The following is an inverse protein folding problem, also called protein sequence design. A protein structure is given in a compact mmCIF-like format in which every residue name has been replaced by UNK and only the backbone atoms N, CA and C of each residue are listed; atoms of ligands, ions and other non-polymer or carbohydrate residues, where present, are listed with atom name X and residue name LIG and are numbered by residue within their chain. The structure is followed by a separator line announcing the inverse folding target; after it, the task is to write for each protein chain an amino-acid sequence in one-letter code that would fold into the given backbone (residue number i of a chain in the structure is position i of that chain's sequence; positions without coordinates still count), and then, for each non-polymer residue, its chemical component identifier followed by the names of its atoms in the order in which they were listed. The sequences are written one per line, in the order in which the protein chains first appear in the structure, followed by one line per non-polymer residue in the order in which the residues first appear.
data_IF_505074101337
#
_entry.id   IF_505074101337
#
_cell.length_a   1.000
_cell.length_b   1.000
_cell.length_c   1.000
_cell.angle_alpha   90.00
_cell.angle_beta   90.00
_cell.angle_gamma   90.00
#
_symmetry.space_group_name_H-M   'P 1'
#
loop_
_entity.id
_entity.type
_entity.pdbx_description
1 polymer ?
#
# COMPACT_ATOMS: atom_id res chain seq x y z
N UNK A 1 -4.25 -5.03 13.90
CA UNK A 1 -3.79 -3.64 13.24
C UNK A 1 -2.38 -3.40 12.84
N UNK A 2 -1.83 -3.55 11.89
CA UNK A 2 -0.82 -3.47 11.09
C UNK A 2 -0.25 -2.25 11.04
N UNK A 3 0.86 -1.83 11.74
CA UNK A 3 1.61 -0.38 10.88
C UNK A 3 2.56 -0.75 10.12
N UNK A 4 1.94 0.70 9.18
CA UNK A 4 2.67 0.46 7.76
C UNK A 4 2.95 2.12 7.76
N UNK A 5 3.38 2.92 8.85
CA UNK A 5 3.54 4.10 8.62
C UNK A 5 4.58 4.81 8.14
N UNK A 6 5.62 3.91 8.53
CA UNK A 6 7.40 4.51 8.04
C UNK A 6 7.26 4.17 6.36
N UNK A 7 6.79 2.69 5.56
CA UNK A 7 6.50 2.53 4.25
C UNK A 7 6.16 3.33 3.64
N UNK A 8 4.62 3.99 4.33
CA UNK A 8 4.08 5.35 3.45
C UNK A 8 4.92 6.42 3.42
N UNK A 9 5.65 6.50 4.50
CA UNK A 9 6.30 7.67 4.74
C UNK A 9 7.77 7.78 3.70
N UNK A 10 8.26 6.55 3.69
CA UNK A 10 9.56 5.81 2.84
C UNK A 10 9.07 6.45 1.25
N UNK A 11 8.36 5.89 0.92
CA UNK A 11 7.47 5.53 -0.49
C UNK A 11 6.86 6.99 -0.86
N UNK A 12 6.85 8.39 -0.19
CA UNK A 12 5.88 9.11 -0.43
C UNK A 12 6.79 9.91 -1.80
N UNK A 13 7.58 10.00 -1.75
CA UNK A 13 8.50 10.69 -3.12
C UNK A 13 8.09 9.59 -4.47
N UNK A 14 8.10 8.98 -4.42
CA UNK A 14 7.82 8.09 -5.55
C UNK A 14 6.54 8.05 -6.01
N UNK A 15 5.60 9.01 -5.10
CA UNK A 15 4.20 8.30 -5.40
C UNK A 15 3.01 9.74 -5.85
N UNK A 16 2.21 9.52 -7.21
CA UNK A 16 1.94 10.70 -7.58
C UNK A 16 0.58 10.68 -6.56
N UNK A 17 -0.67 9.83 -6.57
CA UNK A 17 -1.14 10.04 -5.34
C UNK A 17 -1.38 9.25 -4.08
N UNK A 18 -0.56 9.76 -3.67
CA UNK A 18 -0.21 9.92 -2.32
C UNK A 18 -1.37 9.36 -1.16
N UNK A 19 -1.76 10.69 -1.10
CA UNK A 19 -3.29 10.73 0.04
C UNK A 19 -4.31 9.65 -0.21
N UNK A 20 -4.01 9.38 -1.52
CA UNK A 20 -5.25 8.26 -1.55
C UNK A 20 -4.76 6.96 -1.61
N UNK A 21 -3.14 6.57 -1.50
CA UNK A 21 -2.68 5.47 -1.57
C UNK A 21 -2.94 5.33 -0.07
N UNK A 22 -2.31 6.54 0.69
CA UNK A 22 -2.26 6.54 2.35
C UNK A 22 -3.37 6.25 2.56
N UNK A 23 -4.81 7.08 2.46
CA UNK A 23 -5.99 6.49 2.81
C UNK A 23 -6.39 5.31 2.48
N UNK A 24 -6.16 4.70 1.11
CA UNK A 24 -6.50 2.90 1.41
C UNK A 24 -5.96 1.92 2.00
N UNK A 25 -4.37 1.97 2.33
CA UNK A 25 -3.50 1.03 2.64
C UNK A 25 -3.64 1.62 4.25
N UNK A 26 -4.20 2.39 4.88
CA UNK A 26 -4.57 2.65 6.72
C UNK A 26 -5.78 2.60 6.47
N UNK A 27 -6.65 2.47 5.25
CA UNK A 27 -7.91 1.32 5.68
C UNK A 27 -8.00 -0.04 5.78
N UNK A 28 -6.73 -0.55 4.97
CA UNK A 28 -6.86 -2.17 5.08
C UNK A 28 -6.28 -2.74 6.38
N UNK A 29 -4.99 -1.54 6.93
CA UNK A 29 -3.83 -2.20 7.52
C UNK A 29 -4.36 -1.80 9.37
N UNK A 30 -5.73 -1.21 9.44
CA UNK A 30 -6.22 -1.03 10.48
C UNK A 30 -7.30 -2.38 10.51
N UNK A 31 -7.76 -3.47 9.32
CA UNK A 31 -8.81 -4.45 9.52
C UNK A 31 -7.98 -5.71 9.38
N UNK A 32 -6.21 -5.65 9.10
CA UNK A 32 -5.53 -6.86 8.65
C UNK A 32 -5.12 -7.33 9.70
N UNK A 33 -4.61 -8.33 10.26
CA UNK A 33 -3.77 -9.00 11.37
C UNK A 33 -2.55 -9.22 10.93
N UNK A 34 -1.78 -9.43 9.94
CA UNK A 34 -0.70 -9.80 9.26
C UNK A 34 -0.55 -8.44 7.88
N UNK A 35 1.35 -8.59 8.07
CA UNK A 35 1.53 -7.73 7.03
C UNK A 35 1.26 -8.70 5.72
N UNK A 36 1.56 -9.67 5.48
CA UNK A 36 0.95 -10.51 4.50
C UNK A 36 -0.55 -10.07 3.89
N UNK A 37 -1.54 -10.23 4.75
CA UNK A 37 -3.17 -9.92 4.87
C UNK A 37 -3.28 -8.35 4.28
N UNK A 38 -2.28 -7.15 4.82
CA UNK A 38 -2.43 -5.77 3.66
C UNK A 38 -1.70 -6.02 2.43
N UNK A 39 -0.86 -6.74 2.17
CA UNK A 39 -0.28 -7.00 0.79
C UNK A 39 -1.47 -7.66 0.00
N UNK A 40 -1.79 -8.40 0.57
CA UNK A 40 -2.82 -9.76 -0.15
C UNK A 40 -3.96 -8.38 -0.98
N UNK A 41 -4.62 -7.73 0.43
CA UNK A 41 -5.57 -6.84 -0.13
C UNK A 41 -5.39 -5.82 -0.73
N UNK A 42 -3.67 -5.26 -0.89
CA UNK A 42 -3.22 -4.28 -1.91
C UNK A 42 -3.00 -4.94 -3.13
N UNK A 43 -2.89 -6.03 -3.67
CA UNK A 43 -2.71 -6.43 -4.86
C UNK A 43 -4.25 -6.75 -5.29
N UNK A 44 -5.29 -7.58 -4.84
CA UNK A 44 -7.02 -7.12 -4.66
C UNK A 44 -7.08 -5.71 -5.25
N UNK A 45 -6.81 -4.80 -4.72
CA UNK A 45 -6.84 -3.27 -5.32
C UNK A 45 -6.29 -2.63 -6.52
N UNK A 46 -4.87 -3.30 -6.79
CA UNK A 46 -3.86 -3.28 -7.98
C UNK A 46 -4.52 -3.83 -8.85
N UNK A 47 -5.56 -4.92 -8.55
CA UNK A 47 -5.86 -5.51 -10.17
C UNK A 47 -6.99 -4.82 -10.34
N UNK A 48 -7.87 -4.10 -9.72
CA UNK A 48 -9.13 -3.36 -9.83
C UNK A 48 -8.56 -1.93 -10.36
N UNK A 49 -7.27 -1.07 -9.78
CA UNK A 49 -7.33 -0.25 -10.03
C UNK A 49 -6.96 0.04 -11.78
N UNK A 50 -6.65 1.26 -11.87
CA UNK A 50 -6.63 1.78 -13.37
C UNK A 50 -4.72 2.91 -13.25
N UNK A 51 -4.44 2.89 -14.51
CA UNK A 51 -2.94 3.46 -14.39
C UNK A 51 -3.78 5.48 -14.32
N UNK A 52 -3.15 6.03 -13.45
CA UNK A 52 -1.57 5.97 -13.02
C UNK A 52 -1.55 5.28 -11.59
N UNK A 53 -2.64 5.20 -10.42
CA UNK A 53 -2.94 4.82 -9.43
C UNK A 53 -2.34 3.20 -9.07
N UNK A 54 -2.39 2.38 -10.46
CA UNK A 54 -1.81 1.26 -10.10
C UNK A 54 -0.71 0.85 -9.80
N UNK A 55 0.03 2.07 -10.72
CA UNK A 55 1.71 2.03 -9.91
C UNK A 55 2.16 2.24 -8.66
N UNK A 56 1.41 3.24 -8.01
CA UNK A 56 1.66 3.85 -6.93
C UNK A 56 1.25 2.83 -5.93
N UNK A 57 0.08 1.79 -5.95
CA UNK A 57 -0.50 0.86 -4.91
C UNK A 57 1.14 -0.31 -5.08
N UNK A 58 1.40 -0.70 -6.42
CA UNK A 58 2.55 -1.56 -6.69
C UNK A 58 4.05 -0.62 -5.91
N UNK A 59 4.02 0.23 -6.04
CA UNK A 59 5.27 0.69 -5.35
C UNK A 59 5.51 0.36 -3.71
N UNK A 60 3.97 0.58 -3.08
CA UNK A 60 3.95 0.29 -2.18
C UNK A 60 4.22 -1.44 -1.49
N UNK A 61 3.50 -2.57 -2.76
CA UNK A 61 3.61 -3.87 -1.99
C UNK A 61 4.36 -3.82 -2.51
N UNK A 62 5.40 -3.78 -3.27
CA UNK A 62 7.12 -3.54 -3.60
C UNK A 62 7.88 -3.58 -2.66
N UNK A 63 8.18 -2.21 -1.57
CA UNK A 63 8.45 -2.10 -0.29
C UNK A 63 7.98 -2.50 0.70
N UNK A 64 7.06 -2.87 1.06
CA UNK A 64 6.20 -3.52 1.75
C UNK A 64 6.99 -5.19 1.68
N UNK A 65 7.21 -5.90 0.46
CA UNK A 65 7.60 -7.04 0.45
C UNK A 65 9.35 -6.98 0.81
N UNK A 66 9.65 -5.73 0.95
CA UNK A 66 11.32 -5.94 0.60
C UNK A 66 12.05 -5.73 2.25
N UNK A 67 10.93 -5.50 2.89
CA UNK A 67 11.11 -5.02 4.21
C UNK A 67 10.71 -6.19 5.17
N UNK A 68 10.60 -7.08 4.69
CA UNK A 68 10.07 -8.38 5.35
C UNK A 68 10.99 -9.57 5.75
#
# INVERSE_FOLDING_TARGET
MVDITNALLEIRPYVEYYQKLKELAESIAREAQSIEEVIKKLEEEEERASEPFKTDIRILINHLRAFR
#
